data_IF_190766172646
#
_entry.id   IF_190766172646
#
_cell.length_a   1.000
_cell.length_b   1.000
_cell.length_c   1.000
_cell.angle_alpha   90.00
_cell.angle_beta   90.00
_cell.angle_gamma   90.00
#
_symmetry.space_group_name_H-M   'P 1'
#
loop_
_entity.id
_entity.type
_entity.pdbx_description
1 polymer ?
#
# COMPACT_ATOMS: atom_id res chain seq x y z
N UNK A 1 -5.30 27.03 -1.57
CA UNK A 1 -4.59 27.50 -2.18
C UNK A 1 -4.04 26.28 -3.62
N UNK A 2 -3.48 26.68 -4.52
CA UNK A 2 -3.06 26.36 -5.47
C UNK A 2 -1.96 26.24 -6.08
N UNK A 3 -1.67 25.39 -6.91
CA UNK A 3 -0.03 25.53 -7.10
C UNK A 3 0.80 26.48 -7.53
N UNK A 4 -0.02 27.43 -8.50
CA UNK A 4 -0.26 29.26 -8.98
C UNK A 4 -0.09 29.72 -7.28
N UNK A 5 -0.86 29.73 -7.15
CA UNK A 5 -0.53 30.69 -5.66
C UNK A 5 0.60 30.41 -4.96
N UNK A 6 1.41 29.44 -5.03
CA UNK A 6 2.87 29.32 -4.18
C UNK A 6 3.89 29.22 -4.60
N UNK A 7 3.66 29.08 -6.50
CA UNK A 7 4.91 28.99 -7.33
C UNK A 7 5.14 30.43 -8.39
N UNK A 8 4.05 31.07 -8.54
CA UNK A 8 3.41 32.19 -9.08
C UNK A 8 3.69 31.70 -10.76
N UNK A 9 3.94 30.53 -10.91
CA UNK A 9 3.61 29.91 -12.44
C UNK A 9 2.60 28.80 -12.20
N UNK A 10 1.90 28.22 -13.74
CA UNK A 10 1.16 27.30 -13.71
C UNK A 10 2.56 25.92 -13.51
N UNK A 11 1.51 24.73 -13.47
CA UNK A 11 1.88 23.24 -13.00
C UNK A 11 1.83 23.17 -14.67
N UNK A 12 2.94 22.21 -15.09
CA UNK A 12 3.09 21.62 -16.12
C UNK A 12 2.96 20.13 -16.36
N UNK A 13 2.78 19.39 -15.07
CA UNK A 13 2.05 17.94 -15.17
C UNK A 13 1.15 18.15 -13.81
N UNK A 14 0.42 17.25 -14.33
CA UNK A 14 -0.30 16.68 -13.00
C UNK A 14 -1.10 15.09 -13.29
N UNK A 15 -0.86 14.67 -12.01
CA UNK A 15 -0.86 13.36 -11.96
C UNK A 15 -1.68 13.37 -10.33
N UNK A 16 -2.44 11.91 -10.21
CA UNK A 16 -2.98 11.12 -9.04
C UNK A 16 -3.14 9.99 -9.03
N UNK A 17 -3.15 9.51 -7.33
CA UNK A 17 -3.08 8.15 -7.21
C UNK A 17 -4.70 8.08 -5.95
N UNK A 18 -5.11 6.72 -5.76
CA UNK A 18 -5.79 6.33 -5.08
C UNK A 18 -5.51 6.05 -3.59
N UNK A 19 -5.98 6.17 -2.65
CA UNK A 19 -6.20 5.80 -1.32
C UNK A 19 -6.69 4.34 -1.51
N UNK A 20 -6.50 3.09 -0.74
CA UNK A 20 -7.39 1.73 -1.38
C UNK A 20 -7.75 1.25 0.56
N UNK A 21 -8.55 0.19 0.05
CA UNK A 21 -9.06 -0.47 1.52
C UNK A 21 -8.78 -1.94 0.89
N UNK A 22 -8.49 -2.58 1.91
CA UNK A 22 -8.48 -4.37 1.24
C UNK A 22 -9.32 -4.97 2.25
N UNK A 23 -10.27 -5.76 1.03
CA UNK A 23 -11.51 -6.42 1.63
C UNK A 23 -11.02 -7.70 2.77
N UNK A 24 -10.27 -8.40 2.18
CA UNK A 24 -9.49 -9.55 2.57
C UNK A 24 -8.33 -9.40 2.11
N UNK A 25 -7.82 -10.77 2.54
CA UNK A 25 -6.06 -11.18 2.46
C UNK A 25 -5.03 -10.15 3.10
N UNK A 26 -5.48 -9.78 4.86
CA UNK A 26 -4.40 -9.78 5.24
C UNK A 26 -3.37 -10.42 5.57
N UNK A 27 -1.85 -9.13 5.31
CA UNK A 27 -0.68 -9.91 5.44
C UNK A 27 -0.48 -11.27 4.57
N UNK A 28 -0.98 -11.24 3.42
CA UNK A 28 -1.31 -12.02 2.37
C UNK A 28 -0.20 -11.55 1.20
N UNK A 29 -0.28 -10.55 1.40
CA UNK A 29 1.02 -9.55 0.08
C UNK A 29 2.29 -10.09 -0.18
N UNK A 30 3.05 -9.94 1.71
CA UNK A 30 4.39 -10.14 1.55
C UNK A 30 4.82 -11.79 1.26
N UNK A 31 3.82 -12.60 2.00
CA UNK A 31 3.94 -13.80 1.77
C UNK A 31 3.69 -14.89 0.70
N UNK A 32 3.16 -14.12 -0.32
CA UNK A 32 3.21 -14.70 -1.64
C UNK A 32 1.91 -14.95 -2.22
N UNK A 33 0.80 -14.85 -0.77
CA UNK A 33 -0.18 -15.17 -1.16
C UNK A 33 -1.73 -14.33 -1.84
N UNK A 34 -2.84 -14.37 -2.14
CA UNK A 34 -3.66 -13.57 -2.94
C UNK A 34 -4.47 -12.72 -1.88
N UNK A 35 -4.44 -11.32 -2.64
CA UNK A 35 -5.24 -10.51 -1.99
C UNK A 35 -6.92 -9.81 -2.70
N UNK A 36 -7.41 -8.76 -1.96
CA UNK A 36 -8.26 -8.37 -3.16
C UNK A 36 -8.82 -7.14 -2.13
N UNK A 37 -7.84 -5.83 -2.53
CA UNK A 37 -8.22 -4.52 -2.46
C UNK A 37 -8.80 -4.08 -3.11
N UNK A 38 -9.73 -3.05 -3.19
CA UNK A 38 -10.57 -1.64 -3.55
C UNK A 38 -9.53 -0.27 -3.83
N UNK A 39 -9.93 0.46 -5.03
CA UNK A 39 -9.79 1.91 -4.32
C UNK A 39 -11.02 2.75 -3.61
N UNK A 40 -10.24 3.66 -3.19
CA UNK A 40 -10.91 4.32 -2.42
C UNK A 40 -11.56 5.61 -3.44
N UNK A 41 -12.44 6.54 -2.65
CA UNK A 41 -12.60 7.87 -4.13
C UNK A 41 -11.40 9.15 -3.53
N UNK A 42 -10.68 8.85 -2.00
CA UNK A 42 -9.75 9.58 -2.07
C UNK A 42 -8.74 9.57 -2.51
N UNK A 43 -7.91 10.47 -2.60
CA UNK A 43 -6.93 10.45 -3.54
C UNK A 43 -5.32 12.02 -3.04
N UNK A 44 -4.32 11.10 -3.20
CA UNK A 44 -3.00 12.30 -3.41
C UNK A 44 -3.17 12.41 -5.21
N UNK A 45 -2.97 14.39 -5.45
CA UNK A 45 -2.36 14.51 -6.09
C UNK A 45 -1.28 15.51 -6.14
N UNK A 46 -0.73 14.72 -7.34
CA UNK A 46 0.85 16.01 -7.47
C UNK A 46 0.88 16.49 -8.69
N UNK A 47 1.16 17.88 -8.28
CA UNK A 47 1.49 19.29 -9.47
C UNK A 47 3.27 19.55 -9.53
N UNK A 48 3.93 19.63 -10.84
CA UNK A 48 5.37 19.74 -11.06
C UNK A 48 5.31 21.01 -12.12
N UNK A 49 6.16 21.58 -11.72
CA UNK A 49 6.96 22.48 -12.76
C UNK A 49 8.43 22.35 -12.72
N UNK A 50 8.86 22.67 -14.07
CA UNK A 50 10.53 22.76 -13.68
C UNK A 50 10.78 23.89 -12.86
N UNK A 51 11.83 23.85 -12.10
CA UNK A 51 12.50 25.12 -11.07
C UNK A 51 13.48 25.52 -11.41
N UNK A 52 13.72 26.82 -11.65
CA UNK A 52 14.59 27.76 -11.92
C UNK A 52 15.95 27.46 -11.63
N UNK A 53 15.44 27.35 -9.71
CA UNK A 53 16.54 27.84 -8.78
C UNK A 53 17.70 26.22 -8.69
N UNK A 54 18.39 26.40 -7.80
CA UNK A 54 19.33 25.37 -8.08
C UNK A 54 19.12 24.71 -6.50
N UNK A 55 17.51 24.25 -6.21
CA UNK A 55 17.11 23.30 -5.66
C UNK A 55 15.68 23.20 -5.70
N UNK A 56 15.48 22.28 -5.38
CA UNK A 56 13.92 21.27 -5.06
C UNK A 56 13.04 22.36 -4.05
N UNK A 57 12.06 22.66 -4.36
CA UNK A 57 10.85 23.51 -3.49
C UNK A 57 9.46 22.20 -3.37
N UNK A 58 9.29 21.63 -2.62
CA UNK A 58 7.84 20.84 -2.18
C UNK A 58 7.17 21.87 -1.32
N UNK A 59 5.73 21.75 -1.56
CA UNK A 59 5.12 22.32 -0.79
C UNK A 59 3.88 21.17 -0.51
N UNK A 60 3.37 20.95 0.58
CA UNK A 60 2.19 20.32 0.70
C UNK A 60 0.92 21.42 1.86
N UNK A 61 0.04 21.17 0.87
CA UNK A 61 -1.43 21.49 1.22
C UNK A 61 -1.77 21.47 2.39
N UNK A 62 -1.82 20.17 2.75
CA UNK A 62 -1.84 19.38 4.32
C UNK A 62 -1.41 19.80 5.30
N UNK A 63 0.04 19.92 5.28
CA UNK A 63 0.65 20.60 6.46
C UNK A 63 1.08 22.19 6.09
N UNK A 64 0.29 22.78 5.09
CA UNK A 64 0.64 24.10 4.62
C UNK A 64 1.99 25.20 5.42
N UNK A 65 3.22 23.62 4.67
CA UNK A 65 4.49 23.33 4.70
C UNK A 65 5.36 23.71 3.39
N UNK A 66 6.07 24.39 3.31
CA UNK A 66 7.42 24.28 1.93
C UNK A 66 8.48 24.02 2.37
N UNK A 67 9.37 22.92 1.96
CA UNK A 67 10.15 22.52 2.33
C UNK A 67 11.03 22.55 0.98
N UNK A 68 12.24 23.21 1.17
CA UNK A 68 13.20 23.03 0.28
C UNK A 68 14.78 22.10 -0.02
N UNK A 69 15.41 21.66 -0.94
CA UNK A 69 16.12 20.89 -0.52
C UNK A 69 17.19 20.58 -1.91
N UNK A 70 18.33 20.24 -1.65
CA UNK A 70 19.45 20.36 -3.17
C UNK A 70 19.93 18.83 -3.18
N UNK A 71 19.71 18.08 -2.42
CA UNK A 71 19.73 16.42 -2.20
C UNK A 71 19.07 15.74 -1.34
N UNK A 72 18.65 14.60 -2.37
CA UNK A 72 17.65 13.32 -2.06
C UNK A 72 18.68 12.31 -1.23
N UNK A 73 20.08 12.14 -1.38
CA UNK A 73 20.14 11.08 -0.73
C UNK A 73 19.91 10.87 0.23
N UNK A 74 19.64 9.75 1.09
CA UNK A 74 19.65 9.03 2.14
C UNK A 74 19.64 10.03 3.08
N UNK A 75 19.05 10.51 3.79
CA UNK A 75 18.43 11.46 5.24
C UNK A 75 17.33 11.59 5.41
N UNK A 76 16.98 10.23 6.82
CA UNK A 76 15.78 9.89 7.15
C UNK A 76 15.67 10.67 8.05
N UNK A 77 15.05 12.33 8.17
CA UNK A 77 14.90 13.34 9.34
C UNK A 77 13.45 12.50 9.69
N UNK A 78 12.85 11.33 9.70
CA UNK A 78 11.23 11.21 9.73
C UNK A 78 10.30 12.37 9.23
N UNK A 79 10.51 13.09 8.40
CA UNK A 79 9.38 14.08 7.66
C UNK A 79 8.61 13.40 6.78
N UNK A 80 7.41 13.95 6.37
CA UNK A 80 6.56 13.48 5.64
C UNK A 80 7.15 14.20 3.87
N UNK A 81 8.66 14.65 3.72
CA UNK A 81 8.75 15.39 2.68
C UNK A 81 9.97 13.64 2.64
N UNK A 82 10.31 13.21 3.26
CA UNK A 82 10.97 11.63 3.05
C UNK A 82 10.22 10.89 1.67
N UNK A 83 9.08 11.16 1.62
CA UNK A 83 8.30 9.85 0.67
C UNK A 83 8.65 10.66 -0.82
N UNK A 84 9.00 11.85 -0.63
CA UNK A 84 9.26 12.78 -2.11
C UNK A 84 10.64 12.56 -2.75
N UNK A 85 11.29 12.48 -1.65
CA UNK A 85 12.80 12.82 -1.50
C UNK A 85 13.15 11.12 -2.00
N UNK A 86 12.29 10.25 -1.66
CA UNK A 86 12.60 8.47 -1.80
C UNK A 86 12.02 8.76 -3.47
N UNK A 87 11.27 8.71 -3.41
CA UNK A 87 10.48 9.06 -4.93
C UNK A 87 11.72 9.51 -5.94
N UNK A 88 12.14 10.76 -5.95
CA UNK A 88 13.13 11.48 -6.52
C UNK A 88 14.38 10.46 -6.89
N UNK A 89 14.95 10.05 -5.55
CA UNK A 89 16.22 9.38 -5.66
C UNK A 89 15.76 7.72 -6.30
N UNK A 90 14.66 7.16 -5.90
CA UNK A 90 14.75 5.84 -6.59
C UNK A 90 14.15 5.87 -8.48
N UNK A 91 13.71 7.29 -8.37
CA UNK A 91 13.65 7.57 -9.94
C UNK A 91 14.33 7.47 -10.91
N UNK A 92 15.20 8.51 -10.46
CA UNK A 92 16.56 9.15 -11.11
C UNK A 92 17.99 8.15 -10.54
N UNK A 93 17.90 7.52 -9.98
CA UNK A 93 19.00 6.01 -9.97
C UNK A 93 18.37 4.93 -10.67
N UNK A 94 16.74 4.18 -11.08
CA UNK A 94 16.43 3.21 -11.73
C UNK A 94 16.40 3.85 -13.44
N UNK A 95 16.39 5.18 -13.99
CA UNK A 95 16.32 5.57 -14.95
C UNK A 95 17.31 5.73 -15.61
N UNK A 96 18.39 6.07 -14.88
CA UNK A 96 19.88 6.83 -15.27
C UNK A 96 19.35 7.66 -15.55
N UNK A 97 18.85 9.05 -15.50
CA UNK A 97 18.76 10.24 -15.87
C UNK A 97 19.01 10.83 -15.10
N UNK A 98 19.67 12.23 -15.69
CA UNK A 98 19.92 13.48 -15.04
C UNK A 98 18.54 14.38 -14.05
N UNK A 99 19.13 14.70 -12.77
CA UNK A 99 17.78 15.47 -12.01
C UNK A 99 17.79 16.67 -12.55
N UNK A 100 17.05 16.95 -12.49
CA UNK A 100 16.46 18.79 -12.47
C UNK A 100 15.39 18.97 -11.34
N UNK A 101 15.74 20.00 -11.09
CA UNK A 101 15.04 20.75 -9.77
C UNK A 101 13.29 21.19 -10.20
N UNK A 102 12.92 20.86 -9.17
CA UNK A 102 11.64 20.52 -9.54
C UNK A 102 10.84 21.66 -8.53
N UNK A 103 10.13 22.28 -8.82
CA UNK A 103 8.36 22.68 -7.86
C UNK A 103 7.43 21.65 -7.94
N UNK A 104 7.28 21.25 -6.89
CA UNK A 104 5.97 19.85 -6.26
C UNK A 104 5.31 20.59 -5.53
N UNK A 105 3.93 20.42 -5.81
CA UNK A 105 2.74 20.87 -4.92
C UNK A 105 1.79 19.69 -4.89
N UNK A 106 2.03 19.44 -3.33
CA UNK A 106 0.91 17.99 -2.83
C UNK A 106 -0.46 18.51 -1.96
N UNK A 107 -1.38 18.01 -2.91
CA UNK A 107 -2.63 18.35 -2.17
C UNK A 107 -3.21 16.68 -2.26
N UNK A 108 -4.16 16.38 -1.24
CA UNK A 108 -4.71 15.15 -0.31
C UNK A 108 -6.12 15.48 0.20
N UNK A 109 -6.99 14.76 -0.19
CA UNK A 109 -8.33 14.30 0.35
C UNK A 109 -8.28 13.15 1.61
N UNK A 110 -7.18 12.25 1.29
CA UNK A 110 -6.77 11.46 1.97
C UNK A 110 -6.59 11.49 3.40
N UNK A 111 -8.05 10.96 4.52
CA UNK A 111 -7.20 11.11 6.18
C UNK A 111 -5.83 10.55 6.37
N UNK A 112 -5.32 11.04 7.22
CA UNK A 112 -3.90 10.51 7.50
C UNK A 112 -4.19 9.49 8.75
N UNK A 113 -3.00 8.88 8.27
CA UNK A 113 -2.94 7.94 9.66
C UNK A 113 -4.30 6.50 10.20
N UNK A 114 -5.15 6.37 9.13
CA UNK A 114 -6.29 5.86 9.07
C UNK A 114 -5.82 4.40 8.37
N UNK A 115 -4.91 4.19 8.03
CA UNK A 115 -4.24 2.47 7.17
C UNK A 115 -5.04 2.56 6.10
N UNK A 116 -5.34 3.47 5.04
CA UNK A 116 -5.91 3.37 3.64
C UNK A 116 -4.68 3.69 3.11
N UNK A 117 -3.75 3.61 3.29
CA UNK A 117 -1.90 3.41 2.28
C UNK A 117 -2.06 4.83 1.40
N UNK A 118 -2.23 5.96 2.64
CA UNK A 118 -1.56 7.07 2.19
C UNK A 118 -0.97 7.51 1.59
N UNK A 119 0.49 6.95 2.62
CA UNK A 119 1.97 6.99 1.56
C UNK A 119 2.47 6.25 0.54
N UNK A 120 2.04 5.06 0.33
CA UNK A 120 1.71 4.69 -0.90
C UNK A 120 1.31 5.22 -2.19
N UNK A 121 -0.14 5.55 -2.02
CA UNK A 121 -1.04 6.61 -2.82
C UNK A 121 0.11 7.52 -3.32
N UNK A 122 0.84 8.75 -1.64
CA UNK A 122 1.63 9.68 -2.25
C UNK A 122 2.79 9.30 -3.22
N UNK A 123 3.37 7.99 -3.23
CA UNK A 123 4.29 7.75 -3.88
C UNK A 123 4.16 7.42 -5.44
N UNK A 124 2.68 6.52 -5.29
CA UNK A 124 2.52 6.27 -6.30
C UNK A 124 2.16 7.65 -7.38
N UNK A 125 1.61 8.32 -6.58
CA UNK A 125 1.17 9.93 -7.39
C UNK A 125 2.18 10.61 -8.01
N UNK A 126 3.80 10.32 -6.84
CA UNK A 126 4.64 11.28 -7.81
C UNK A 126 5.61 10.52 -8.61
N UNK A 127 5.45 8.83 -8.34
CA UNK A 127 6.13 8.83 -9.35
C UNK A 127 5.62 8.67 -11.33
N UNK A 128 4.33 8.71 -10.76
CA UNK A 128 3.50 9.13 -11.87
C UNK A 128 3.55 10.35 -12.70
N UNK A 129 4.10 11.28 -11.79
CA UNK A 129 3.81 13.19 -12.48
C UNK A 129 5.35 12.95 -12.61
N UNK A 130 6.35 12.47 -12.23
CA UNK A 130 7.61 12.46 -12.53
C UNK A 130 7.71 11.74 -14.06
N UNK A 131 7.24 10.15 -14.10
CA UNK A 131 7.11 9.47 -15.32
C UNK A 131 6.21 10.35 -16.59
N UNK A 132 5.34 11.40 -16.34
CA UNK A 132 4.74 12.14 -17.27
C UNK A 132 5.86 12.85 -17.88
N UNK A 133 6.35 13.86 -16.43
CA UNK A 133 7.30 15.07 -16.51
C UNK A 133 8.75 15.07 -17.03
N UNK A 134 8.93 13.51 -17.02
CA UNK A 134 10.61 13.32 -18.13
C UNK A 134 10.17 12.38 -19.43
N UNK A 135 8.92 12.16 -19.29
CA UNK A 135 8.55 11.65 -20.64
C UNK A 135 9.10 9.88 -20.71
N UNK A 136 9.59 9.16 -19.38
CA UNK A 136 9.86 7.63 -19.56
C UNK A 136 9.11 6.80 -19.68
N UNK A 137 8.01 6.96 -20.46
CA UNK A 137 6.66 5.57 -20.46
C UNK A 137 6.97 4.72 -19.73
N UNK A 138 7.18 4.95 -18.32
CA UNK A 138 7.49 3.55 -17.41
C UNK A 138 5.62 3.07 -17.11
N UNK A 139 5.70 1.81 -17.77
CA UNK A 139 3.96 1.19 -16.95
C UNK A 139 3.38 1.73 -15.65
N UNK A 140 2.34 1.32 -15.88
CA UNK A 140 1.92 1.55 -14.49
C UNK A 140 2.27 0.37 -13.41
N UNK A 141 2.49 -1.16 -13.46
CA UNK A 141 2.99 -2.01 -13.01
C UNK A 141 4.76 -1.76 -12.20
N UNK A 142 5.33 -1.35 -13.00
CA UNK A 142 6.87 -0.82 -13.21
C UNK A 142 7.04 0.74 -11.76
N UNK A 143 5.59 1.06 -11.85
CA UNK A 143 5.60 2.50 -11.11
C UNK A 143 5.48 1.79 -9.80
N UNK A 144 4.40 0.78 -9.65
CA UNK A 144 4.07 0.10 -8.36
C UNK A 144 5.59 -0.24 -7.72
N UNK A 145 6.30 -1.23 -8.32
CA UNK A 145 7.40 -1.83 -8.13
C UNK A 145 8.60 -0.44 -7.91
N UNK A 146 8.37 0.65 -8.46
CA UNK A 146 9.52 2.10 -7.76
C UNK A 146 8.22 2.11 -6.57
N UNK A 147 7.28 2.37 -6.68
CA UNK A 147 7.14 2.88 -5.25
C UNK A 147 7.42 1.88 -4.00
N UNK A 148 7.15 0.92 -4.16
CA UNK A 148 7.46 -0.31 -3.26
C UNK A 148 8.77 0.34 -2.90
N UNK A 149 9.92 0.04 -3.92
CA UNK A 149 11.26 0.42 -3.82
C UNK A 149 11.61 1.84 -2.47
N UNK A 150 11.04 2.84 -2.73
CA UNK A 150 10.84 4.18 -2.17
C UNK A 150 10.36 3.49 -0.29
N UNK A 151 9.55 3.17 -0.25
CA UNK A 151 9.17 2.30 0.93
C UNK A 151 10.03 1.34 2.07
N UNK A 152 10.23 0.43 0.92
CA UNK A 152 11.24 -0.42 1.99
C UNK A 152 12.85 0.05 1.43
N UNK A 153 13.44 0.66 0.90
CA UNK A 153 14.99 0.74 0.48
C UNK A 153 15.24 2.21 1.10
N UNK A 154 14.25 3.14 0.65
CA UNK A 154 14.56 4.68 1.38
C UNK A 154 13.77 4.93 3.21
N UNK A 155 12.78 4.25 2.73
CA UNK A 155 11.84 4.37 4.27
C UNK A 155 12.57 3.68 5.13
N UNK A 156 12.63 2.49 4.68
CA UNK A 156 13.08 1.22 5.76
C UNK A 156 11.24 0.87 6.38
N UNK A 157 10.55 0.47 5.38
CA UNK A 157 8.72 0.23 5.78
C UNK A 157 9.08 -1.08 5.26
N UNK A 158 9.41 -2.35 6.12
CA UNK A 158 9.05 -3.49 5.30
C UNK A 158 7.57 -3.96 5.34
N UNK A 159 6.76 -4.34 3.65
CA UNK A 159 5.66 -4.91 3.72
C UNK A 159 5.59 -5.11 2.37
N UNK A 160 4.42 -5.71 1.51
CA UNK A 160 3.85 -6.44 0.62
C UNK A 160 4.19 -5.10 -0.64
N UNK A 161 3.65 -5.70 -1.76
CA UNK A 161 2.94 -4.63 -2.68
C UNK A 161 1.80 -4.63 -3.37
N UNK A 162 0.88 -4.61 -2.52
CA UNK A 162 -0.56 -4.84 -2.70
C UNK A 162 -1.30 -3.42 -2.52
N UNK A 163 -0.65 -2.79 -1.83
CA UNK A 163 -0.61 -1.18 -1.87
C UNK A 163 -0.49 -0.04 -3.11
N UNK A 164 0.85 -0.49 -3.43
CA UNK A 164 1.55 0.29 -4.68
C UNK A 164 0.57 -0.09 -5.48
N UNK A 165 0.61 -1.51 -6.04
CA UNK A 165 -0.15 -1.84 -7.28
C UNK A 165 -1.54 -1.79 -7.45
N UNK A 166 -2.59 -1.64 -6.15
CA UNK A 166 -3.94 -1.27 -6.29
C UNK A 166 -4.01 0.24 -6.35
N UNK A 167 -3.02 1.06 -5.74
CA UNK A 167 -2.87 2.51 -6.11
C UNK A 167 -2.74 2.76 -7.28
N UNK A 168 -1.67 2.40 -8.20
CA UNK A 168 -1.11 2.27 -9.19
C UNK A 168 -2.31 1.99 -10.47
N UNK A 169 -2.94 0.47 -10.50
CA UNK A 169 -3.72 0.10 -11.61
C UNK A 169 -4.80 0.32 -11.39
N UNK A 170 -5.57 0.12 -9.97
CA UNK A 170 -6.68 -0.12 -9.72
C UNK A 170 -8.04 0.64 -10.30
N UNK A 171 -9.08 0.05 -10.52
CA UNK A 171 -10.04 1.15 -11.07
C UNK A 171 -11.33 1.34 -9.93
N UNK A 172 -11.88 1.87 -10.03
CA UNK A 172 -12.98 2.47 -9.41
C UNK A 172 -14.05 1.50 -9.77
N UNK A 173 -14.85 0.94 -8.50
CA UNK A 173 -16.06 0.13 -8.91
C UNK A 173 -15.38 -1.30 -8.83
N UNK A 174 -14.28 -1.74 -9.36
CA UNK A 174 -13.25 -3.21 -8.86
C UNK A 174 -12.69 -3.78 -7.86
N UNK A 175 -13.20 -4.73 -7.38
CA UNK A 175 -11.81 -5.04 -6.83
C UNK A 175 -10.87 -5.83 -7.77
N UNK A 176 -9.71 -5.44 -7.08
CA UNK A 176 -8.38 -5.81 -7.21
C UNK A 176 -7.71 -7.20 -6.85
N UNK A 177 -8.29 -8.34 -7.45
CA UNK A 177 -7.88 -9.86 -7.21
C UNK A 177 -6.26 -9.77 -7.69
N UNK A 178 -5.37 -10.12 -6.89
CA UNK A 178 -3.75 -10.00 -7.18
C UNK A 178 -3.30 -11.45 -6.42
N UNK A 179 -2.46 -12.06 -7.40
CA UNK A 179 -1.59 -13.37 -6.96
C UNK A 179 0.03 -12.19 -6.67
N UNK A 180 0.17 -12.27 -5.02
CA UNK A 180 1.57 -11.60 -5.07
C UNK A 180 2.82 -11.91 -5.19
N UNK A 181 2.58 -13.47 -5.43
CA UNK A 181 3.81 -14.40 -5.92
C UNK A 181 4.37 -13.29 -7.26
N UNK A 182 3.66 -13.86 -8.35
CA UNK A 182 3.84 -13.19 -9.51
C UNK A 182 3.50 -12.38 -9.97
N UNK A 183 2.79 -11.50 -9.46
CA UNK A 183 2.01 -10.13 -9.69
C UNK A 183 0.85 -10.56 -10.51
N UNK A 184 0.36 -11.58 -10.62
CA UNK A 184 -0.82 -11.43 -12.36
C UNK A 184 -2.37 -11.27 -11.44
N UNK A 185 -2.90 -10.22 -11.83
CA UNK A 185 -3.95 -9.37 -11.48
C UNK A 185 -5.09 -9.83 -12.26
N UNK A 186 -6.20 -9.27 -11.85
CA UNK A 186 -7.63 -9.36 -12.50
C UNK A 186 -8.58 -8.59 -11.53
N UNK A 187 -9.30 -7.44 -12.59
CA UNK A 187 -10.26 -6.40 -12.17
C UNK A 187 -11.36 -7.23 -12.07
N UNK A 188 -12.19 -7.19 -11.48
CA UNK A 188 -13.64 -7.71 -10.83
C UNK A 188 -14.74 -6.75 -10.34
N UNK A 189 -15.68 -6.73 -11.44
CA UNK A 189 -16.61 -5.80 -11.59
C UNK A 189 -17.45 -6.16 -9.71
N UNK A 190 -17.52 -4.79 -8.70
CA UNK A 190 -18.69 -4.78 -7.99
C UNK A 190 -20.50 -4.76 -8.45
N UNK A 191 -21.06 -5.95 -8.07
CA UNK A 191 -22.74 -5.91 -8.27
C UNK A 191 -23.26 -4.88 -8.16
N UNK A 192 -23.95 -4.24 -8.75
CA UNK A 192 -24.41 -2.72 -8.61
C UNK A 192 -24.85 -2.61 -7.14
N UNK A 193 -25.62 -3.64 -6.37
CA UNK A 193 -26.55 -3.62 -5.31
C UNK A 193 -25.41 -3.86 -4.26
N UNK A 194 -24.51 -3.89 -4.09
CA UNK A 194 -23.68 -4.13 -3.09
C UNK A 194 -22.79 -2.93 -2.86
N UNK A 195 -22.91 -2.39 -1.11
CA UNK A 195 -22.20 -1.44 -0.60
C UNK A 195 -21.08 -1.57 0.48
N UNK A 196 -20.51 -1.17 0.69
CA UNK A 196 -19.13 -1.49 1.26
C UNK A 196 -19.27 -0.21 2.08
N UNK A 197 -19.24 -0.68 3.50
CA UNK A 197 -18.98 0.68 5.04
C UNK A 197 -17.27 0.70 5.28
N UNK A 198 -16.69 1.89 4.98
CA UNK A 198 -15.55 1.98 5.66
C UNK A 198 -15.99 3.12 7.17
N UNK A 199 -15.61 1.85 7.84
CA UNK A 199 -15.58 2.65 9.77
C UNK A 199 -14.36 2.58 10.46
N UNK A 200 -14.15 3.93 10.61
CA UNK A 200 -13.00 4.62 11.03
C UNK A 200 -13.02 4.22 12.46
N UNK A 201 -12.27 3.19 13.06
CA UNK A 201 -11.84 2.80 14.20
C UNK A 201 -11.38 4.07 15.66
N UNK A 202 -10.75 5.30 14.59
CA UNK A 202 -9.84 6.48 15.27
C UNK A 202 -9.10 5.84 15.80
N UNK A 203 -8.31 4.74 15.66
CA UNK A 203 -7.13 4.13 16.69
C UNK A 203 -6.04 4.76 15.47
N UNK A 204 -5.01 5.49 16.09
CA UNK A 204 -3.88 6.27 15.13
C UNK A 204 -2.97 5.04 14.75
N UNK A 205 -2.73 4.67 13.34
CA UNK A 205 -1.31 3.88 13.44
C UNK A 205 0.18 4.73 12.75
N UNK A 206 1.05 4.26 13.62
CA UNK A 206 2.37 4.75 12.87
C UNK A 206 2.77 3.38 12.06
N UNK A 207 2.78 3.92 10.71
CA UNK A 207 3.44 3.24 9.69
C UNK A 207 4.73 2.16 9.88
N UNK A 208 5.38 2.71 11.02
CA UNK A 208 7.10 2.16 11.31
C UNK A 208 6.58 1.63 12.89
N UNK A 209 5.46 1.66 13.46
CA UNK A 209 5.18 0.11 14.59
C UNK A 209 6.09 -1.18 14.59
N UNK A 210 6.95 -1.48 15.41
CA UNK A 210 7.54 -2.64 15.38
C UNK A 210 7.05 -3.82 15.11
N UNK A 211 5.66 -3.96 15.73
CA UNK A 211 4.48 -4.69 15.31
C UNK A 211 4.40 -5.29 14.13
N UNK A 212 4.35 -4.50 12.88
CA UNK A 212 4.31 -5.00 11.86
C UNK A 212 5.56 -5.66 11.35
N UNK A 213 7.09 -4.83 12.13
CA UNK A 213 8.08 -5.56 11.02
C UNK A 213 8.10 -6.63 12.22
N UNK A 214 7.62 -7.10 13.16
CA UNK A 214 7.65 -8.24 13.95
C UNK A 214 6.76 -9.63 13.28
N UNK A 215 5.42 -8.79 13.01
CA UNK A 215 4.84 -10.26 12.44
C UNK A 215 5.29 -10.64 10.80
N UNK A 216 6.10 -9.83 9.99
CA UNK A 216 6.81 -9.95 8.60
C UNK A 216 8.51 -10.85 9.08
N UNK A 217 8.94 -10.45 10.01
CA UNK A 217 9.91 -11.63 10.55
C UNK A 217 9.62 -12.32 11.00
N UNK A 218 8.76 -13.10 11.83
CA UNK A 218 7.47 -14.42 12.14
C UNK A 218 7.51 -15.20 11.51
N UNK A 219 6.74 -14.92 10.53
CA UNK A 219 5.76 -15.42 9.31
C UNK A 219 7.21 -15.62 8.29
N UNK A 220 8.56 -14.82 7.95
CA UNK A 220 10.06 -15.49 7.49
C UNK A 220 10.21 -16.67 8.32
N UNK A 221 9.88 -16.77 9.30
CA UNK A 221 10.09 -17.74 10.51
C UNK A 221 9.22 -18.75 10.18
N UNK A 222 8.37 -18.84 9.70
CA UNK A 222 7.32 -19.87 9.58
C UNK A 222 7.75 -20.31 8.23
N UNK A 223 8.15 -19.80 7.14
CA UNK A 223 8.72 -20.03 5.47
C UNK A 223 9.66 -21.16 5.52
N UNK A 224 10.72 -20.47 6.78
CA UNK A 224 11.51 -21.50 6.54
C UNK A 224 11.71 -22.87 7.24
N UNK A 225 10.59 -22.86 8.63
CA UNK A 225 10.42 -24.05 9.07
C UNK A 225 9.22 -24.85 8.05
N UNK A 226 8.55 -24.71 7.46
CA UNK A 226 7.69 -25.30 6.72
C UNK A 226 8.77 -25.50 5.44
N UNK A 227 10.00 -24.95 5.35
CA UNK A 227 10.68 -25.30 3.77
C UNK A 227 9.99 -24.84 2.38
N UNK A 228 9.20 -23.77 2.36
CA UNK A 228 8.68 -22.71 1.38
C UNK A 228 9.33 -21.57 1.11
N UNK A 229 9.39 -21.18 -0.55
CA UNK A 229 9.42 -19.94 -0.16
C UNK A 229 8.44 -18.82 0.13
N UNK A 230 7.03 -18.92 0.09
CA UNK A 230 6.31 -18.49 0.75
C UNK A 230 5.20 -18.95 1.13
N UNK A 231 4.69 -18.31 2.40
CA UNK A 231 3.36 -19.16 3.00
C UNK A 231 2.37 -19.59 2.01
N UNK A 232 2.00 -18.21 0.58
CA UNK A 232 0.81 -18.58 -0.11
C UNK A 232 0.94 -20.05 -0.39
N UNK A 233 1.90 -20.68 -1.16
CA UNK A 233 2.25 -22.07 -1.44
C UNK A 233 1.59 -23.10 -0.75
N UNK A 234 1.48 -22.88 0.60
CA UNK A 234 0.60 -24.13 1.51
C UNK A 234 -0.09 -23.79 1.29
N UNK A 235 -1.06 -25.52 0.84
CA UNK A 235 -2.74 -25.77 0.96
C UNK A 235 -2.96 -25.51 2.02
N UNK A 236 -4.05 -25.21 2.42
CA UNK A 236 -4.71 -25.35 3.90
C UNK A 236 -5.04 -26.47 4.33
N UNK A 237 -4.70 -27.44 3.29
CA UNK A 237 -4.76 -29.18 3.59
C UNK A 237 -3.93 -29.63 4.21
N UNK A 238 -2.66 -29.63 3.83
CA UNK A 238 -1.08 -29.76 4.15
C UNK A 238 -0.75 -29.01 5.25
N UNK A 239 -1.23 -27.84 6.11
CA UNK A 239 -0.77 -27.21 6.84
C UNK A 239 -0.99 -28.05 8.18
N UNK A 240 0.06 -27.89 8.92
CA UNK A 240 0.53 -28.88 10.07
C UNK A 240 0.78 -27.66 11.79
N UNK A 241 0.06 -27.48 12.55
CA UNK A 241 0.58 -26.77 13.79
C UNK A 241 1.60 -26.97 14.05
N UNK A 242 1.95 -28.74 14.71
CA UNK A 242 2.71 -29.61 14.97
C UNK A 242 4.35 -29.56 14.18
N UNK A 243 4.53 -28.75 12.94
CA UNK A 243 5.90 -28.24 12.62
C UNK A 243 6.59 -26.96 13.61
N UNK A 244 5.92 -26.61 14.52
CA UNK A 244 6.26 -25.59 15.23
C UNK A 244 6.62 -25.84 16.46
N UNK A 245 7.56 -25.05 16.80
CA UNK A 245 7.90 -25.24 18.34
C UNK A 245 7.36 -24.18 19.31
N UNK A 246 7.12 -22.93 18.43
CA UNK A 246 6.43 -22.03 18.91
C UNK A 246 5.25 -22.00 18.51
N UNK A 247 3.86 -21.71 19.51
CA UNK A 247 2.75 -21.46 19.23
C UNK A 247 2.41 -20.50 18.61
N UNK A 248 2.93 -18.96 18.93
CA UNK A 248 2.49 -17.75 18.41
C UNK A 248 2.77 -17.96 16.29
N UNK A 249 4.05 -18.26 16.31
CA UNK A 249 4.37 -18.39 15.04
C UNK A 249 3.12 -19.30 14.36
N UNK A 250 3.17 -20.35 14.69
CA UNK A 250 1.96 -21.79 14.24
C UNK A 250 1.03 -20.73 14.13
N UNK A 251 0.32 -20.01 14.88
CA UNK A 251 -1.14 -19.14 14.91
C UNK A 251 -0.70 -18.25 13.71
N UNK A 252 0.30 -17.58 13.36
CA UNK A 252 0.06 -16.10 12.29
C UNK A 252 0.41 -17.19 11.27
N UNK A 253 1.35 -18.54 10.80
CA UNK A 253 1.25 -19.01 9.72
C UNK A 253 -0.28 -19.60 9.13
N UNK A 254 -0.39 -19.65 10.54
CA UNK A 254 -2.14 -20.37 10.01
C UNK A 254 -3.20 -19.81 9.64
N UNK A 255 -2.77 -18.53 10.11
CA UNK A 255 -4.00 -17.27 9.76
C UNK A 255 -3.70 -16.81 7.96
N UNK A 256 -2.12 -17.08 7.44
CA UNK A 256 -1.85 -16.59 6.50
C UNK A 256 -2.44 -17.59 5.26
N UNK A 257 -2.31 -18.75 5.28
CA UNK A 257 -2.52 -20.12 4.78
C UNK A 257 -3.83 -20.03 4.55
N UNK A 258 -4.57 -19.79 5.84
CA UNK A 258 -6.36 -19.64 5.64
C UNK A 258 -6.41 -18.67 4.86
N UNK A 259 -6.19 -17.63 5.43
CA UNK A 259 -6.51 -16.58 4.33
C UNK A 259 -6.59 -16.30 2.91
N UNK A 260 -5.54 -16.94 2.78
CA UNK A 260 -5.37 -17.34 0.75
C UNK A 260 -6.44 -18.00 0.39
N UNK A 261 -6.63 -19.41 1.02
CA UNK A 261 -7.93 -19.99 0.84
C UNK A 261 -9.19 -18.99 1.00
N UNK A 262 -9.68 -18.24 2.00
CA UNK A 262 -10.72 -17.57 2.19
C UNK A 262 -10.63 -16.38 0.81
N UNK A 263 -9.49 -15.98 0.37
CA UNK A 263 -8.99 -14.88 -0.55
C UNK A 263 -10.03 -15.15 -2.16
N UNK A 264 -9.77 -16.42 -2.26
CA UNK A 264 -10.14 -17.64 -3.52
C UNK A 264 -11.20 -17.63 -3.33
N UNK A 265 -12.05 -17.89 -2.31
CA UNK A 265 -13.28 -18.23 -2.41
C UNK A 265 -14.02 -16.76 -2.03
N UNK A 266 -13.52 -15.97 -1.70
CA UNK A 266 -14.52 -14.70 -2.12
C UNK A 266 -14.47 -13.79 -3.41
N UNK A 267 -13.44 -13.94 -3.87
CA UNK A 267 -13.38 -14.18 -5.27
C UNK A 267 -14.52 -14.78 -6.24
N UNK A 268 -14.50 -16.06 -5.68
CA UNK A 268 -15.61 -17.06 -6.21
C UNK A 268 -17.08 -16.54 -5.92
N UNK A 269 -17.16 -16.22 -4.87
CA UNK A 269 -18.75 -15.62 -4.48
C UNK A 269 -18.77 -14.27 -4.81
N UNK A 270 -17.85 -13.59 -4.85
CA UNK A 270 -17.81 -12.27 -5.78
C UNK A 270 -18.47 -12.22 -7.53
N UNK A 271 -17.86 -13.29 -8.15
CA UNK A 271 -18.48 -13.42 -9.56
C UNK A 271 -19.75 -14.12 -9.68
N UNK A 272 -19.90 -14.56 -8.50
CA UNK A 272 -21.57 -15.19 -8.14
C UNK A 272 -22.58 -14.24 -7.90
N UNK A 273 -22.37 -13.03 -7.39
CA UNK A 273 -22.86 -12.24 -6.71
C UNK A 273 -23.63 -12.40 -5.62
N UNK A 274 -23.22 -13.23 -4.78
CA UNK A 274 -23.34 -14.03 -3.56
C UNK A 274 -22.69 -13.24 -1.91
N UNK A 275 -23.56 -12.43 -1.88
CA UNK A 275 -23.01 -10.95 -0.80
C UNK A 275 -22.99 -11.82 0.64
N UNK A 276 -23.36 -12.84 0.35
CA UNK A 276 -24.31 -13.07 2.19
C UNK A 276 -22.34 -13.99 2.59
N UNK A 277 -22.07 -15.06 1.76
CA UNK A 277 -21.04 -16.11 1.58
C UNK A 277 -19.87 -14.95 1.92
N UNK A 278 -20.07 -13.92 1.54
CA UNK A 278 -18.80 -12.98 0.96
C UNK A 278 -18.58 -12.24 2.03
N UNK A 279 -20.00 -11.40 2.83
CA UNK A 279 -19.68 -11.27 3.73
C UNK A 279 -19.47 -12.14 4.99
N UNK A 280 -19.69 -13.21 4.99
CA UNK A 280 -18.83 -14.14 5.79
C UNK A 280 -17.84 -14.89 5.91
N UNK A 281 -17.07 -14.73 4.38
CA UNK A 281 -15.65 -14.44 4.67
C UNK A 281 -14.93 -14.12 5.14
N UNK A 282 -15.21 -12.54 5.31
CA UNK A 282 -14.84 -10.71 5.61
C UNK A 282 -14.82 -11.45 7.17
N UNK A 283 -15.90 -11.53 7.63
CA UNK A 283 -16.05 -11.80 9.54
C UNK A 283 -15.19 -12.95 10.01
N UNK A 284 -15.44 -14.34 9.12
CA UNK A 284 -13.91 -15.36 9.48
C UNK A 284 -12.90 -14.64 8.97
N UNK A 285 -12.24 -13.90 8.45
CA UNK A 285 -11.30 -13.29 8.54
C UNK A 285 -10.65 -12.23 9.61
N UNK A 286 -11.88 -11.80 9.76
CA UNK A 286 -11.73 -10.76 10.64
C UNK A 286 -11.24 -11.49 12.22
N UNK A 287 -12.05 -12.23 12.71
CA UNK A 287 -11.78 -13.45 13.70
C UNK A 287 -10.72 -14.02 14.07
N UNK A 288 -10.24 -14.58 12.77
CA UNK A 288 -9.07 -15.14 12.84
C UNK A 288 -7.63 -14.02 12.66
N UNK A 289 -7.89 -13.00 12.14
CA UNK A 289 -6.73 -11.84 11.81
C UNK A 289 -6.65 -11.84 13.49
N UNK A 290 -8.06 -11.13 14.28
CA UNK A 290 -7.90 -10.86 15.77
C UNK A 290 -7.26 -11.97 16.74
N UNK A 291 -7.70 -12.87 16.89
CA UNK A 291 -6.88 -14.41 17.76
C UNK A 291 -5.67 -14.54 17.11
N UNK A 292 -5.43 -14.65 15.90
CA UNK A 292 -3.78 -15.04 15.52
C UNK A 292 -3.01 -13.81 15.11
N UNK A 293 -3.05 -12.56 14.80
CA UNK A 293 -2.16 -11.38 14.52
C UNK A 293 -2.05 -10.95 15.89
N UNK A 294 -3.06 -10.43 16.53
CA UNK A 294 -3.24 -10.18 18.10
C UNK A 294 -3.67 -8.53 17.27
N UNK A 295 -3.95 -7.97 16.82
CA UNK A 295 -4.07 -6.40 16.31
C UNK A 295 -5.36 -5.82 16.75
N UNK A 296 -5.67 -5.58 17.24
CA UNK A 296 -5.74 -4.26 17.81
C UNK A 296 -7.45 -3.52 17.05
N UNK A 297 -8.15 -4.89 16.89
CA UNK A 297 -9.81 -4.08 17.20
C UNK A 297 -9.80 -4.46 18.87
N UNK A 298 -8.89 -5.60 19.38
CA UNK A 298 -8.93 -5.24 21.14
C UNK A 298 -8.67 -3.66 21.50
N UNK A 299 -8.10 -2.92 20.94
CA UNK A 299 -7.16 -1.77 21.26
C UNK A 299 -8.95 -0.57 20.76
N UNK A 300 -9.80 -0.90 19.98
CA UNK A 300 -10.95 -0.72 19.58
C UNK A 300 -12.09 -1.18 20.89
N UNK A 301 -12.17 -2.43 21.03
CA UNK A 301 -13.07 -2.78 22.04
C UNK A 301 -12.51 -2.63 23.43
N UNK A 302 -11.64 -2.24 23.22
CA UNK A 302 -10.88 -1.79 25.30
C UNK A 302 -11.09 -0.08 25.66
N UNK A 303 -12.29 0.16 24.60
CA UNK A 303 -12.51 1.48 24.83
C UNK A 303 -13.90 1.80 24.65
N UNK A 304 -14.63 1.03 24.41
CA UNK A 304 -16.24 0.33 24.49
C UNK A 304 -16.62 -0.55 26.06
#
# INVERSE_FOLDING_TARGET
>A
MSFKDIFNIDAEVKESAHARVNLIGEHTDYTGGYVMPTLLSFKNTIEISQNNSNEFTVYSQHFKEKKTFNDFKKSINNEWVDYIKGCLHIFFDENKISSRFLNIFISSDIPLERGISSSSALCVATLKALNTFFETKIKDPEIAKLAKKVEFNYIGVSGGIMDQMVSSIGIHGKAFFMNCKNLEYELINFPENWKFCLIDSEVQRNLRDSSYNERFAELQEAEKKLGVEYLGEVKKENFQTNKFDNNTIAKRAKQVVFENDRVINAKKNLIENNIQEFGKLMNESHESYSNCLLYTSDAADERL
#
